data_IF_076688779428
#
_entry.id   IF_076688779428
#
_cell.length_a   1.000
_cell.length_b   1.000
_cell.length_c   1.000
_cell.angle_alpha   90.00
_cell.angle_beta   90.00
_cell.angle_gamma   90.00
#
_symmetry.space_group_name_H-M   'P 1'
#
loop_
_entity.id
_entity.type
_entity.pdbx_description
1 polymer ?
#
# COMPACT_ATOMS: atom_id res chain seq x y z
N UNK A 1 14.05 0.11 11.04
CA UNK A 1 14.90 0.46 11.88
C UNK A 1 16.31 0.24 10.90
N UNK A 2 16.77 1.19 10.19
CA UNK A 2 17.96 1.14 9.30
C UNK A 2 19.14 -0.37 10.06
N UNK A 3 19.70 -0.30 11.71
CA UNK A 3 20.30 -1.50 12.24
C UNK A 3 19.66 -2.89 12.17
N UNK A 4 18.19 -2.99 11.85
CA UNK A 4 17.95 -4.02 11.59
C UNK A 4 17.64 -4.84 10.03
N UNK A 5 17.43 -3.92 9.21
CA UNK A 5 17.98 -3.59 7.79
C UNK A 5 19.60 -4.48 7.85
N UNK A 6 20.17 -3.62 8.32
CA UNK A 6 21.71 -4.16 8.16
C UNK A 6 21.89 -5.71 8.65
N UNK A 7 21.34 -5.92 9.65
CA UNK A 7 21.26 -7.52 10.41
C UNK A 7 20.69 -7.93 8.92
N UNK A 8 19.50 -7.97 8.84
CA UNK A 8 18.40 -8.81 7.40
C UNK A 8 19.59 -9.09 6.44
N UNK A 9 20.50 -7.84 5.77
CA UNK A 9 20.73 -8.09 4.54
C UNK A 9 22.11 -8.90 5.04
N UNK A 10 23.12 -9.02 6.14
CA UNK A 10 24.14 -9.82 6.85
C UNK A 10 23.62 -11.28 6.85
N UNK A 11 22.58 -11.22 7.38
CA UNK A 11 21.86 -12.90 7.64
C UNK A 11 21.78 -13.67 6.31
N UNK A 12 21.02 -13.11 5.38
CA UNK A 12 20.70 -13.55 4.15
C UNK A 12 21.70 -12.72 3.19
N UNK A 13 22.82 -12.92 2.85
CA UNK A 13 23.78 -11.68 2.51
C UNK A 13 24.40 -13.28 1.22
N UNK A 14 24.12 -14.57 1.39
CA UNK A 14 25.06 -15.29 0.88
C UNK A 14 24.29 -15.27 -0.72
N UNK A 15 24.82 -15.76 -1.47
CA UNK A 15 24.25 -16.19 -3.16
C UNK A 15 23.18 -17.23 -3.31
N UNK A 16 22.12 -16.71 -4.18
CA UNK A 16 20.64 -17.56 -3.47
C UNK A 16 19.50 -16.92 -2.92
N UNK A 17 20.24 -16.00 -1.64
CA UNK A 17 19.02 -15.59 -0.71
C UNK A 17 18.30 -14.58 -1.51
N UNK A 18 16.90 -14.71 -1.28
CA UNK A 18 16.05 -13.31 -1.54
C UNK A 18 15.54 -12.99 -0.65
N UNK A 19 15.65 -11.13 -0.37
CA UNK A 19 14.89 -10.62 0.61
C UNK A 19 13.52 -9.98 0.28
N UNK A 20 12.57 -10.38 0.73
CA UNK A 20 11.54 -9.58 0.60
C UNK A 20 11.20 -8.55 1.47
N UNK A 21 10.78 -7.36 0.90
CA UNK A 21 10.38 -6.38 1.87
C UNK A 21 9.08 -6.14 1.71
N UNK A 22 7.79 -6.00 2.03
CA UNK A 22 6.30 -6.03 1.81
C UNK A 22 5.99 -5.49 2.98
N UNK A 23 4.99 -4.16 2.59
CA UNK A 23 4.86 -3.04 3.59
C UNK A 23 5.74 -2.40 4.49
N UNK A 24 7.30 -2.51 3.68
CA UNK A 24 8.12 -2.06 4.65
C UNK A 24 8.59 -0.50 4.21
N UNK A 25 7.51 0.30 3.80
CA UNK A 25 7.54 1.78 3.45
C UNK A 25 8.46 2.48 4.41
N UNK A 26 8.42 2.39 5.36
CA UNK A 26 9.32 3.17 6.75
C UNK A 26 10.62 3.06 6.28
N UNK A 27 11.16 1.98 5.74
CA UNK A 27 12.88 1.92 5.25
C UNK A 27 13.13 3.03 4.30
N UNK A 28 12.82 3.40 3.21
CA UNK A 28 12.38 4.16 2.49
C UNK A 28 12.02 5.49 2.89
N UNK A 29 11.85 5.76 3.91
CA UNK A 29 12.27 7.20 4.55
C UNK A 29 13.52 7.44 5.75
N UNK A 30 14.17 6.30 5.86
CA UNK A 30 15.00 6.49 6.47
C UNK A 30 16.59 6.66 6.01
N UNK A 31 17.34 7.77 5.87
CA UNK A 31 18.48 8.01 4.67
C UNK A 31 19.61 6.76 5.12
N UNK A 32 19.51 6.63 6.38
CA UNK A 32 20.46 5.10 7.05
C UNK A 32 20.35 4.03 5.53
N UNK A 33 18.87 3.52 6.21
CA UNK A 33 18.41 2.97 5.70
C UNK A 33 18.43 2.76 3.81
N UNK A 34 18.00 4.37 3.42
CA UNK A 34 18.55 4.18 1.67
C UNK A 34 19.86 4.22 1.29
N UNK A 35 20.70 4.60 2.27
CA UNK A 35 22.54 4.45 1.77
C UNK A 35 22.83 2.46 2.03
N UNK A 36 22.23 2.01 3.18
CA UNK A 36 22.50 0.54 2.93
C UNK A 36 21.76 -0.39 1.71
N UNK A 37 20.65 0.56 1.68
CA UNK A 37 19.97 -0.71 -0.05
C UNK A 37 20.36 -0.17 -1.02
N UNK A 38 21.24 1.45 -1.46
CA UNK A 38 21.84 1.37 -2.27
C UNK A 38 23.10 0.72 -2.30
N UNK A 39 23.95 0.59 -1.63
CA UNK A 39 24.96 -0.37 -1.36
C UNK A 39 24.56 -1.93 -1.79
N UNK A 40 23.46 -2.64 -1.46
CA UNK A 40 22.97 -3.83 -1.41
C UNK A 40 22.52 -3.82 -2.96
N UNK A 41 22.11 -2.74 -3.60
CA UNK A 41 21.56 -2.81 -4.71
C UNK A 41 22.51 -2.61 -5.75
N UNK A 42 23.42 -2.18 -5.71
CA UNK A 42 24.32 -1.74 -6.26
C UNK A 42 25.21 -2.43 -8.09
N UNK A 43 25.19 -2.29 -8.65
CA UNK A 43 25.10 -2.69 -9.87
C UNK A 43 27.09 -3.10 -10.22
N UNK A 44 27.55 -2.90 -9.06
CA UNK A 44 29.19 -3.58 -9.09
C UNK A 44 29.63 -4.65 -8.86
N UNK A 45 30.63 -5.34 -9.77
CA UNK A 45 30.95 -6.90 -9.29
C UNK A 45 30.93 -7.22 -7.50
N UNK A 46 31.54 -6.33 -6.66
CA UNK A 46 31.04 -6.73 -5.02
C UNK A 46 30.11 -5.59 -4.23
N UNK A 47 28.90 -6.20 -3.81
CA UNK A 47 28.67 -5.28 -3.29
C UNK A 47 28.79 -4.72 -1.86
N UNK A 48 29.26 -4.40 -1.06
CA UNK A 48 30.40 -3.91 -0.16
C UNK A 48 29.37 -3.06 0.86
N UNK A 49 28.23 -3.87 1.91
CA UNK A 49 27.84 -3.35 2.83
C UNK A 49 28.63 -2.48 4.29
N UNK A 50 28.88 -1.34 4.49
CA UNK A 50 28.93 -0.97 5.64
C UNK A 50 28.51 -0.06 6.81
N UNK A 51 28.91 -0.74 7.99
CA UNK A 51 28.17 0.21 9.06
C UNK A 51 29.21 0.62 9.60
N UNK A 52 28.91 1.72 10.15
CA UNK A 52 30.12 2.87 10.03
C UNK A 52 30.13 3.37 11.74
N UNK A 53 28.85 3.35 12.37
CA UNK A 53 28.41 3.69 13.61
C UNK A 53 29.00 2.54 14.86
N UNK A 54 29.29 2.73 16.07
CA UNK A 54 29.65 1.67 16.60
C UNK A 54 28.23 1.03 17.59
N UNK A 55 28.19 -0.10 17.38
CA UNK A 55 26.96 -0.78 17.49
C UNK A 55 26.77 -2.12 18.52
N UNK A 56 26.76 -1.82 20.10
CA UNK A 56 26.93 -2.88 20.83
C UNK A 56 25.92 -4.17 19.97
N UNK A 57 25.04 -4.23 19.78
CA UNK A 57 24.19 -5.10 19.20
C UNK A 57 24.71 -5.76 18.10
N UNK A 58 25.21 -4.96 17.15
CA UNK A 58 26.54 -5.88 15.96
C UNK A 58 27.56 -7.02 16.44
N UNK A 59 28.14 -6.62 17.82
CA UNK A 59 29.00 -6.88 18.59
C UNK A 59 28.49 -8.33 19.18
N UNK A 60 27.78 -8.25 20.06
CA UNK A 60 26.79 -9.50 20.08
C UNK A 60 26.49 -9.90 19.77
N UNK A 61 25.86 -10.32 18.46
CA UNK A 61 25.75 -11.12 17.66
C UNK A 61 26.57 -11.13 16.51
N UNK A 62 27.90 -10.85 16.78
CA UNK A 62 28.95 -11.54 16.06
C UNK A 62 28.87 -11.42 14.45
N UNK A 63 28.09 -9.98 14.07
CA UNK A 63 27.82 -9.17 12.76
C UNK A 63 28.91 -8.34 12.73
N UNK A 64 29.87 -8.70 11.66
CA UNK A 64 31.06 -7.84 10.87
C UNK A 64 30.71 -6.08 10.77
N UNK A 65 31.19 -4.78 10.91
CA UNK A 65 30.77 -3.74 10.41
C UNK A 65 30.87 -3.40 9.01
N UNK A 66 31.11 -4.41 8.22
CA UNK A 66 31.29 -4.46 6.65
C UNK A 66 31.20 -6.41 6.30
N UNK A 67 30.68 -6.06 4.70
CA UNK A 67 30.08 -7.97 4.40
C UNK A 67 30.12 -7.35 2.83
N UNK A 68 30.28 -8.37 2.04
CA UNK A 68 29.49 -8.54 0.76
C UNK A 68 28.24 -9.06 0.85
N UNK A 69 27.28 -8.47 0.28
CA UNK A 69 25.94 -8.59 -0.34
C UNK A 69 25.98 -9.37 -1.53
N UNK A 70 25.61 -10.60 -1.73
CA UNK A 70 25.65 -11.14 -2.77
C UNK A 70 23.65 -12.33 -3.42
N UNK A 71 23.20 -11.73 -1.89
CA UNK A 71 21.53 -11.93 -1.90
C UNK A 71 21.01 -11.30 -3.38
N UNK A 72 19.98 -11.13 -3.40
CA UNK A 72 18.65 -10.89 -3.85
C UNK A 72 17.53 -9.64 -3.02
N UNK A 73 17.10 -8.55 -3.65
CA UNK A 73 16.07 -8.10 -2.70
C UNK A 73 14.49 -7.63 -3.46
N UNK A 74 13.72 -7.93 -2.90
CA UNK A 74 12.37 -7.65 -3.83
C UNK A 74 11.76 -6.95 -2.64
N UNK A 75 11.26 -5.39 -3.72
CA UNK A 75 10.44 -4.44 -2.57
C UNK A 75 9.23 -4.26 -3.16
N UNK A 76 7.51 -4.56 -2.37
CA UNK A 76 6.50 -4.32 -2.76
C UNK A 76 6.06 -3.04 -1.95
N UNK A 77 5.64 -2.30 -2.43
CA UNK A 77 5.24 -0.40 -1.80
C UNK A 77 4.30 -0.02 -2.76
N UNK A 78 2.95 0.16 -1.65
CA UNK A 78 2.21 0.95 -2.20
C UNK A 78 2.29 2.57 -2.56
N UNK A 79 4.07 2.93 -2.05
CA UNK A 79 4.32 4.30 -2.39
C UNK A 79 4.62 4.44 -3.83
N UNK A 80 3.81 5.90 -4.51
CA UNK A 80 3.91 6.34 -5.52
C UNK A 80 5.40 7.54 -5.71
N UNK A 81 6.13 6.70 -6.12
CA UNK A 81 7.64 7.66 -6.02
C UNK A 81 7.60 8.80 -6.73
N UNK A 82 6.46 9.09 -8.12
CA UNK A 82 6.51 10.57 -8.58
C UNK A 82 5.23 11.24 -7.66
N UNK A 83 4.75 11.03 -6.70
CA UNK A 83 3.81 11.89 -5.77
C UNK A 83 4.47 12.29 -4.19
N UNK A 84 6.11 11.39 -3.84
CA UNK A 84 6.93 11.85 -3.42
C UNK A 84 6.96 13.70 -3.15
N UNK A 85 6.70 14.64 -2.21
CA UNK A 85 6.67 15.66 -1.97
C UNK A 85 8.41 16.55 -1.59
N UNK A 86 9.05 15.61 -0.83
CA UNK A 86 10.93 15.54 -1.07
C UNK A 86 11.30 14.92 -1.98
N UNK A 87 12.36 16.61 -2.43
CA UNK A 87 13.06 16.08 -3.30
C UNK A 87 14.55 15.15 -2.92
N UNK A 88 14.50 15.37 -1.84
CA UNK A 88 15.85 14.80 -1.27
C UNK A 88 15.27 13.39 -1.62
N UNK A 89 14.39 13.00 -0.73
CA UNK A 89 13.29 11.67 -0.95
C UNK A 89 13.45 11.09 -2.54
N UNK A 90 12.88 12.13 -3.55
CA UNK A 90 12.72 11.78 -4.72
C UNK A 90 14.00 11.14 -5.26
N UNK A 91 15.20 12.23 -4.96
CA UNK A 91 16.55 11.82 -5.72
C UNK A 91 17.08 9.87 -5.21
N UNK A 92 16.60 9.72 -3.82
CA UNK A 92 17.42 8.68 -3.45
C UNK A 92 16.31 7.38 -4.07
N UNK A 93 15.01 7.69 -4.28
CA UNK A 93 14.27 6.82 -4.85
C UNK A 93 14.43 6.45 -6.20
N UNK A 94 14.88 7.42 -6.97
CA UNK A 94 15.32 7.60 -8.04
C UNK A 94 16.25 6.70 -8.61
N UNK A 95 17.48 7.00 -7.69
CA UNK A 95 18.60 6.11 -7.47
C UNK A 95 18.27 5.00 -7.20
N UNK A 96 17.84 4.32 -6.08
CA UNK A 96 16.94 2.90 -6.38
C UNK A 96 16.66 2.15 -7.01
N UNK A 97 15.36 3.42 -8.16
CA UNK A 97 14.98 2.42 -9.27
C UNK A 97 15.96 2.39 -10.39
N UNK A 98 16.87 3.11 -10.49
CA UNK A 98 17.98 2.93 -11.47
C UNK A 98 18.81 1.60 -11.10
N UNK A 99 18.69 1.08 -9.94
CA UNK A 99 19.63 -0.19 -9.98
C UNK A 99 18.83 -1.32 -9.69
N UNK A 100 17.25 -1.28 -9.88
CA UNK A 100 16.47 -2.44 -9.84
C UNK A 100 15.81 -2.31 -11.31
N UNK A 101 15.28 -3.78 -11.36
CA UNK A 101 14.03 -3.87 -12.25
C UNK A 101 12.69 -3.14 -11.60
N UNK A 102 12.24 -1.94 -11.90
CA UNK A 102 10.92 -1.82 -11.29
C UNK A 102 9.59 -2.01 -12.08
N UNK A 103 8.81 -2.62 -11.53
CA UNK A 103 7.45 -3.17 -12.30
C UNK A 103 6.18 -2.37 -11.63
N UNK A 104 5.56 -1.52 -12.26
CA UNK A 104 4.07 -0.75 -11.75
C UNK A 104 3.19 -1.73 -11.96
N UNK A 105 2.33 -2.19 -11.38
CA UNK A 105 1.30 -3.00 -11.30
C UNK A 105 0.31 -1.68 -10.84
N UNK A 106 0.16 -0.87 -10.76
CA UNK A 106 -0.93 -0.25 -10.60
C UNK A 106 -1.75 -0.09 -11.37
N UNK A 107 -3.48 -0.29 -11.23
CA UNK A 107 -4.65 -0.44 -12.08
C UNK A 107 -5.44 0.99 -11.62
N UNK A 108 -5.20 1.85 -12.93
CA UNK A 108 -5.82 3.64 -12.67
C UNK A 108 -6.85 3.38 -12.95
N UNK A 109 -7.85 2.39 -13.50
CA UNK A 109 -9.30 2.36 -13.83
C UNK A 109 -10.11 1.24 -13.23
N UNK A 110 -11.06 1.52 -12.13
CA UNK A 110 -11.99 0.25 -11.94
C UNK A 110 -12.19 -0.65 -12.47
N UNK A 111 -12.36 -0.70 -14.15
CA UNK A 111 -12.73 -1.50 -15.24
C UNK A 111 -11.27 -2.63 -15.00
N UNK A 112 -10.26 -2.04 -15.01
CA UNK A 112 -8.71 -2.98 -14.80
C UNK A 112 -8.64 -4.03 -13.52
N UNK A 113 -9.10 -3.20 -12.70
CA UNK A 113 -9.23 -4.24 -11.06
C UNK A 113 -10.00 -5.05 -11.51
N UNK A 114 -11.73 -4.30 -11.99
CA UNK A 114 -12.57 -5.90 -11.70
C UNK A 114 -11.98 -6.95 -13.09
N UNK A 115 -11.38 -6.32 -14.13
CA UNK A 115 -10.71 -7.80 -15.20
C UNK A 115 -9.63 -8.79 -14.41
N UNK A 116 -8.68 -7.70 -13.57
CA UNK A 116 -7.88 -8.56 -12.87
C UNK A 116 -8.37 -9.32 -11.90
N UNK A 117 -9.51 -9.22 -11.15
CA UNK A 117 -10.21 -10.02 -10.21
C UNK A 117 -10.90 -11.15 -10.79
N UNK A 118 -11.86 -10.98 -11.83
CA UNK A 118 -12.42 -11.72 -12.86
C UNK A 118 -11.08 -12.82 -13.58
N UNK A 119 -9.73 -12.31 -13.50
CA UNK A 119 -9.10 -13.32 -14.20
C UNK A 119 -8.70 -14.34 -13.31
N UNK A 120 -8.27 -13.48 -12.09
CA UNK A 120 -7.62 -14.58 -10.89
C UNK A 120 -8.93 -15.33 -10.08
N UNK A 121 -10.41 -14.70 -10.03
CA UNK A 121 -10.87 -15.77 -10.20
C UNK A 121 -11.26 -17.03 -10.39
N UNK A 122 -11.21 -16.54 -12.18
CA UNK A 122 -11.08 -17.33 -13.08
C UNK A 122 -10.46 -19.19 -13.01
N UNK A 123 -8.84 -18.26 -12.72
CA UNK A 123 -7.69 -19.65 -12.52
C UNK A 123 -7.86 -20.28 -11.29
N UNK A 124 -9.00 -19.81 -10.46
CA UNK A 124 -9.43 -20.87 -9.15
C UNK A 124 -8.43 -20.17 -8.00
N UNK A 125 -7.40 -19.67 -8.28
CA UNK A 125 -6.58 -18.60 -6.95
C UNK A 125 -6.98 -18.01 -6.02
N UNK A 126 -8.64 -17.48 -6.55
CA UNK A 126 -9.06 -15.99 -5.32
C UNK A 126 -9.64 -17.10 -4.19
N UNK A 127 -10.12 -18.04 -4.59
CA UNK A 127 -11.34 -18.26 -3.54
C UNK A 127 -10.70 -19.96 -3.28
N UNK A 128 -9.18 -20.28 -3.65
CA UNK A 128 -9.00 -21.75 -3.79
C UNK A 128 -9.55 -22.47 -2.08
N UNK A 129 -9.00 -21.44 -0.90
CA UNK A 129 -9.03 -21.90 0.21
C UNK A 129 -10.40 -21.58 1.42
N UNK A 130 -11.94 -20.93 0.40
CA UNK A 130 -12.80 -20.80 0.51
C UNK A 130 -13.71 -21.62 0.61
N UNK A 131 -13.57 -23.15 -0.46
CA UNK A 131 -14.52 -23.87 -0.50
C UNK A 131 -15.68 -23.58 -1.07
N UNK A 132 -15.39 -22.68 -2.01
CA UNK A 132 -16.95 -22.49 -2.70
C UNK A 132 -16.65 -22.85 -4.41
N UNK A 133 -17.85 -23.32 -4.47
CA UNK A 133 -18.09 -24.07 -6.15
C UNK A 133 -17.99 -22.96 -6.80
N UNK A 134 -17.45 -23.17 -8.68
CA UNK A 134 -17.40 -22.59 -9.62
C UNK A 134 -18.74 -21.38 -9.35
N UNK A 135 -20.39 -22.53 -9.34
CA UNK A 135 -21.32 -21.44 -9.88
C UNK A 135 -21.04 -20.23 -8.56
N UNK A 136 -21.08 -20.77 -7.36
CA UNK A 136 -20.87 -19.58 -6.16
C UNK A 136 -19.58 -18.25 -6.81
N UNK A 137 -18.46 -18.94 -7.10
CA UNK A 137 -17.36 -17.97 -7.54
C UNK A 137 -17.58 -16.77 -8.81
N UNK A 138 -18.72 -17.83 -9.59
CA UNK A 138 -19.26 -16.63 -10.44
C UNK A 138 -20.22 -15.73 -10.23
N UNK A 139 -21.14 -16.32 -9.18
CA UNK A 139 -22.27 -15.24 -8.59
C UNK A 139 -21.57 -14.00 -7.92
N UNK A 140 -20.45 -14.32 -7.12
CA UNK A 140 -19.71 -13.63 -6.67
C UNK A 140 -19.06 -12.13 -7.19
N UNK A 141 -18.36 -12.69 -8.53
CA UNK A 141 -17.55 -11.94 -9.52
C UNK A 141 -18.93 -10.93 -10.25
N UNK A 142 -20.12 -11.87 -10.50
CA UNK A 142 -21.25 -11.01 -11.32
C UNK A 142 -21.74 -10.07 -10.22
N UNK A 143 -21.56 -10.42 -9.17
CA UNK A 143 -22.64 -9.12 -7.97
C UNK A 143 -21.38 -8.46 -7.92
N UNK A 144 -20.36 -8.46 -7.72
CA UNK A 144 -19.23 -7.60 -7.96
C UNK A 144 -19.42 -6.80 -8.90
N UNK A 145 -19.13 -7.25 -10.18
CA UNK A 145 -19.29 -6.42 -11.56
C UNK A 145 -21.21 -5.56 -11.61
N UNK A 146 -21.96 -5.77 -11.22
CA UNK A 146 -23.23 -5.52 -10.99
C UNK A 146 -23.19 -3.95 -10.03
N UNK A 147 -22.48 -3.99 -9.26
CA UNK A 147 -22.63 -3.10 -7.97
C UNK A 147 -20.91 -2.60 -8.04
N UNK A 148 -20.14 -2.19 -8.86
CA UNK A 148 -18.58 -2.03 -8.63
C UNK A 148 -18.81 -0.26 -8.76
N UNK A 149 -19.54 0.44 -9.01
CA UNK A 149 -19.78 1.57 -8.49
C UNK A 149 -19.97 2.33 -7.36
N UNK A 150 -20.72 1.08 -6.65
CA UNK A 150 -21.14 0.78 -5.43
C UNK A 150 -20.69 0.77 -4.46
N UNK A 151 -19.68 -0.13 -5.05
CA UNK A 151 -18.69 -0.37 -3.73
C UNK A 151 -17.72 0.78 -3.29
N UNK A 152 -17.16 0.35 -2.42
CA UNK A 152 -16.68 1.14 -1.19
C UNK A 152 -15.20 1.07 -2.13
N UNK A 153 -14.65 -0.04 -3.15
CA UNK A 153 -13.47 -0.38 -3.63
C UNK A 153 -13.96 -1.16 -4.60
N UNK A 154 -12.94 -1.51 -5.74
CA UNK A 154 -13.09 -2.54 -6.24
C UNK A 154 -11.90 -3.31 -6.00
N UNK A 155 -11.78 -4.17 -5.38
CA UNK A 155 -10.34 -4.89 -4.65
C UNK A 155 -10.38 -6.36 -4.78
N UNK A 156 -9.26 -7.75 -5.00
CA UNK A 156 -9.20 -8.44 -4.33
C UNK A 156 -9.84 -8.82 -2.58
N UNK A 157 -9.26 -7.72 -2.14
CA UNK A 157 -10.06 -7.92 -0.73
C UNK A 157 -11.01 -8.00 -0.45
N UNK A 158 -11.96 -7.10 -1.20
CA UNK A 158 -13.14 -6.52 -1.20
C UNK A 158 -14.26 -8.21 -2.08
N UNK A 159 -13.06 -9.03 -2.77
CA UNK A 159 -13.97 -10.03 -3.75
C UNK A 159 -13.78 -11.32 -2.84
N UNK A 160 -12.71 -10.72 -1.45
CA UNK A 160 -12.67 -12.23 -0.54
C UNK A 160 -13.62 -12.29 0.44
N UNK A 161 -14.11 -10.50 0.81
CA UNK A 161 -14.78 -10.43 1.72
C UNK A 161 -16.39 -10.28 1.69
N UNK A 162 -16.92 -10.38 0.35
CA UNK A 162 -17.94 -10.50 -0.62
C UNK A 162 -18.59 -12.26 -0.42
N UNK A 163 -17.01 -12.92 -0.77
CA UNK A 163 -17.45 -14.40 -0.86
C UNK A 163 -17.15 -15.18 0.47
N UNK A 164 -16.72 -14.55 1.51
CA UNK A 164 -16.69 -15.15 3.04
C UNK A 164 -18.10 -14.69 3.59
N UNK A 165 -18.82 -13.70 3.39
CA UNK A 165 -20.49 -13.46 3.27
C UNK A 165 -21.11 -14.54 2.58
N UNK A 166 -20.98 -14.81 1.56
CA UNK A 166 -21.44 -16.01 0.65
C UNK A 166 -21.50 -17.18 1.05
N UNK A 167 -20.25 -17.66 1.70
CA UNK A 167 -20.53 -18.77 2.50
C UNK A 167 -20.73 -18.56 3.90
N UNK A 168 -20.79 -17.86 4.65
CA UNK A 168 -21.32 -17.79 5.98
C UNK A 168 -22.77 -17.49 6.30
N UNK A 169 -23.28 -16.62 4.59
CA UNK A 169 -24.91 -16.40 4.72
C UNK A 169 -25.47 -16.52 3.42
N UNK A 170 -25.53 -17.86 2.92
CA UNK A 170 -26.34 -18.20 1.62
C UNK A 170 -26.76 -16.90 1.14
N UNK A 171 -27.86 -17.36 1.92
CA UNK A 171 -29.67 -17.02 1.46
C UNK A 171 -29.92 -14.97 1.65
N UNK A 172 -28.61 -14.50 2.14
CA UNK A 172 -28.87 -13.15 2.72
C UNK A 172 -27.37 -12.36 2.54
N UNK A 173 -26.34 -12.88 1.68
CA UNK A 173 -25.06 -12.29 1.56
C UNK A 173 -25.12 -11.06 0.86
N UNK A 174 -25.67 -10.79 -0.35
CA UNK A 174 -26.10 -9.89 -1.37
C UNK A 174 -26.76 -8.76 -0.64
N UNK A 175 -27.40 -8.99 0.36
CA UNK A 175 -28.34 -7.47 0.91
C UNK A 175 -26.86 -7.21 2.01
N UNK A 176 -26.05 -7.90 2.72
CA UNK A 176 -25.51 -8.36 3.56
C UNK A 176 -24.18 -7.35 2.80
N UNK A 177 -23.42 -7.66 1.93
CA UNK A 177 -22.67 -6.91 0.64
C UNK A 177 -23.13 -5.38 0.19
N UNK A 178 -24.01 -5.12 0.09
CA UNK A 178 -25.07 -4.19 -0.25
C UNK A 178 -24.89 -3.50 0.85
N UNK A 179 -24.96 -3.79 2.35
CA UNK A 179 -25.12 -2.71 3.52
C UNK A 179 -23.27 -2.34 3.57
N UNK A 180 -22.50 -3.13 2.99
CA UNK A 180 -21.84 -2.57 2.94
C UNK A 180 -20.81 -1.28 1.91
N UNK A 181 -21.81 -1.27 1.14
CA UNK A 181 -21.87 -0.24 -0.05
C UNK A 181 -22.08 0.46 0.30
N UNK A 182 -23.27 0.64 1.23
CA UNK A 182 -24.11 2.16 1.57
C UNK A 182 -24.01 2.86 2.81
N UNK A 183 -22.48 2.35 2.78
CA UNK A 183 -21.95 3.08 4.34
C UNK A 183 -21.02 4.07 3.88
N UNK A 184 -20.75 4.29 1.76
CA UNK A 184 -19.56 4.71 1.95
C UNK A 184 -19.79 5.48 0.55
N UNK A 185 -21.03 5.48 -0.83
CA UNK A 185 -21.39 6.20 -0.91
C UNK A 185 -21.51 7.73 -0.91
N UNK A 186 -22.41 7.69 0.69
CA UNK A 186 -23.21 8.78 1.52
C UNK A 186 -21.56 9.60 1.82
N UNK A 187 -20.47 9.03 2.57
CA UNK A 187 -19.28 9.17 2.95
C UNK A 187 -18.62 9.86 1.83
N UNK A 188 -18.68 9.56 0.28
CA UNK A 188 -18.20 10.55 -0.55
C UNK A 188 -18.78 11.14 -1.02
N UNK A 189 -19.95 11.34 -0.73
CA UNK A 189 -21.13 12.38 -1.01
C UNK A 189 -21.42 13.58 -0.02
N UNK A 190 -21.17 13.03 1.06
CA UNK A 190 -20.91 13.85 2.15
C UNK A 190 -19.81 13.78 2.33
N UNK A 191 -18.90 14.89 2.10
CA UNK A 191 -17.66 15.03 2.48
C UNK A 191 -17.59 15.20 3.64
N UNK A 192 -16.15 15.64 4.62
CA UNK A 192 -15.58 15.37 6.03
C UNK A 192 -16.49 16.35 6.45
N UNK A 193 -17.67 17.02 6.44
CA UNK A 193 -18.90 18.10 6.64
C UNK A 193 -19.66 17.57 7.41
N UNK A 194 -20.49 16.38 7.24
CA UNK A 194 -20.88 15.38 7.74
C UNK A 194 -21.15 14.35 9.05
N UNK A 195 -19.46 14.18 9.40
CA UNK A 195 -18.70 13.72 10.40
C UNK A 195 -18.31 15.11 11.47
N UNK A 196 -18.54 16.20 10.97
CA UNK A 196 -17.95 17.22 12.06
C UNK A 196 -19.07 17.74 12.82
N UNK A 197 -18.67 18.08 14.18
CA UNK A 197 -20.14 18.72 15.53
C UNK A 197 -20.83 19.57 15.16
N UNK A 198 -22.25 19.57 15.64
CA UNK A 198 -22.90 20.83 14.88
C UNK A 198 -22.48 22.10 14.57
N UNK A 199 -21.80 22.52 15.67
CA UNK A 199 -20.85 23.71 16.01
C UNK A 199 -19.88 24.03 14.15
N UNK A 200 -19.66 23.10 14.13
CA UNK A 200 -18.87 22.78 12.94
C UNK A 200 -19.41 22.91 11.34
N UNK A 201 -20.56 22.65 11.23
CA UNK A 201 -21.55 21.99 10.48
C UNK A 201 -22.09 23.87 10.30
N UNK A 202 -22.68 24.36 10.84
CA UNK A 202 -23.27 25.76 11.02
C UNK A 202 -22.10 26.88 10.68
N UNK A 203 -20.79 26.33 10.84
CA UNK A 203 -19.43 27.39 9.93
C UNK A 203 -19.51 27.06 8.77
N UNK A 204 -19.82 25.90 8.59
CA UNK A 204 -19.46 25.02 7.05
C UNK A 204 -20.57 25.88 6.37
N UNK A 205 -22.17 25.64 6.30
CA UNK A 205 -23.08 26.19 6.21
C UNK A 205 -22.72 28.02 5.94
N UNK A 206 -22.30 28.30 6.73
CA UNK A 206 -21.92 30.23 6.71
C UNK A 206 -20.65 30.23 6.10
N UNK A 207 -19.57 29.84 5.68
CA UNK A 207 -18.39 29.85 5.08
C UNK A 207 -18.58 29.05 3.51
N UNK A 208 -18.62 29.70 2.41
CA UNK A 208 -19.08 28.83 1.15
C UNK A 208 -17.23 27.85 0.92
N UNK A 209 -17.22 26.85 1.22
CA UNK A 209 -16.36 25.75 0.75
C UNK A 209 -15.15 26.24 0.14
N UNK A 210 -15.61 27.03 -0.86
CA UNK A 210 -14.52 27.56 -2.65
C UNK A 210 -13.94 28.65 -1.76
N UNK A 211 -15.00 29.17 -0.61
CA UNK A 211 -14.29 30.53 -0.22
C UNK A 211 -13.01 30.27 0.75
N UNK A 212 -13.01 29.46 1.29
CA UNK A 212 -12.00 28.96 2.37
C UNK A 212 -10.88 28.10 1.68
N UNK A 213 -11.16 27.77 0.62
CA UNK A 213 -9.70 27.22 -0.21
C UNK A 213 -9.34 28.03 -0.65
N UNK A 214 -9.89 29.02 -1.43
CA UNK A 214 -9.48 30.44 -2.00
C UNK A 214 -8.36 30.75 -0.65
N UNK A 215 -9.29 31.17 0.66
CA UNK A 215 -8.26 32.36 1.44
C UNK A 215 -6.79 31.11 2.12
N UNK A 216 -7.41 29.76 2.02
CA UNK A 216 -5.76 29.05 2.20
C UNK A 216 -4.94 28.60 1.55
N UNK A 217 -4.57 29.27 0.20
CA UNK A 217 -3.82 29.33 -1.06
C UNK A 217 -4.06 27.96 -1.79
N UNK A 218 -5.33 27.24 -1.22
CA UNK A 218 -5.93 25.63 -1.99
C UNK A 218 -5.16 25.09 -1.47
N UNK A 219 -4.09 24.96 -0.13
CA UNK A 219 -3.67 23.74 1.02
C UNK A 219 -5.16 23.47 1.34
N UNK A 220 -5.21 22.11 1.28
CA UNK A 220 -6.28 21.22 1.85
C UNK A 220 -5.98 20.97 3.35
N UNK A 221 -4.56 21.06 3.84
CA UNK A 221 -4.25 20.81 5.11
C UNK A 221 -4.31 21.88 6.21
N UNK A 222 -4.30 23.05 5.26
CA UNK A 222 -4.92 24.35 6.06
C UNK A 222 -6.57 24.09 6.04
N UNK A 223 -7.11 24.02 5.61
CA UNK A 223 -8.41 23.27 6.20
C UNK A 223 -8.52 22.41 6.83
N UNK A 224 -7.76 21.21 6.77
CA UNK A 224 -7.75 20.26 7.93
C UNK A 224 -7.25 20.47 9.37
N UNK A 225 -6.15 21.79 9.07
CA UNK A 225 -5.88 22.22 10.66
C UNK A 225 -6.85 23.01 11.58
N UNK A 226 -8.07 23.91 10.78
CA UNK A 226 -8.75 24.24 11.28
C UNK A 226 -9.92 24.04 11.85
N UNK A 227 -9.86 22.44 11.59
CA UNK A 227 -10.68 21.27 12.22
C UNK A 227 -10.15 19.92 13.21
N UNK A 228 -9.15 19.97 14.04
CA UNK A 228 -8.34 19.66 14.84
C UNK A 228 -8.21 20.75 15.91
#
# INVERSE_FOLDING_TARGET
TALGLYQTLYKFSDRGSVVVFDDCDTILFDDLALNLLKGALDSGKKRKISWNADSRVLREEGIPNSFEFRGSVIFITNLKFDQVRSKTLQEHLSALQSRCHFLDLTMNTERDKFLRIKQIAKTGELFKDMDIGEIGQDEIVEFMDENKNSLREVSLRMAIKVAQLYKSFPNTWQKMAKKFESQVPEAKKYSRAYMAPPEVQDLIAKYNVEDILKQSGGDIRAVSRVWY
#
